data_IF_521538039450
#
_entry.id   IF_521538039450
#
_cell.length_a   1.000
_cell.length_b   1.000
_cell.length_c   1.000
_cell.angle_alpha   90.00
_cell.angle_beta   90.00
_cell.angle_gamma   90.00
#
_symmetry.space_group_name_H-M   'P 1'
#
loop_
_entity.id
_entity.type
_entity.pdbx_description
1 polymer ?
#
# COMPACT_ATOMS: atom_id res chain seq x y z
N UNK A 1 0.86 -4.66 10.29
CA UNK A 1 1.48 -5.24 8.90
C UNK A 1 0.81 -5.87 7.89
N UNK A 2 1.19 -5.07 6.80
CA UNK A 2 0.83 -6.01 5.25
C UNK A 2 1.93 -6.09 4.93
N UNK A 3 2.30 -7.46 4.84
CA UNK A 3 4.33 -7.71 4.22
C UNK A 3 4.05 -7.90 2.78
N UNK A 4 3.23 -8.88 2.20
CA UNK A 4 3.02 -8.35 0.73
C UNK A 4 1.79 -7.02 0.15
N UNK A 5 2.30 -6.06 -0.31
CA UNK A 5 1.91 -4.92 -1.13
C UNK A 5 2.50 -4.90 -2.07
N UNK A 6 2.46 -6.05 -3.12
CA UNK A 6 3.43 -6.20 -4.23
C UNK A 6 3.02 -7.25 -5.22
N UNK A 7 3.61 -7.95 -6.19
CA UNK A 7 3.33 -8.68 -7.11
C UNK A 7 2.41 -8.43 -7.88
N UNK A 8 2.66 -7.63 -8.22
CA UNK A 8 2.13 -6.78 -9.62
C UNK A 8 2.92 -6.62 -10.70
N UNK A 9 3.01 -7.41 -11.75
CA UNK A 9 4.27 -7.28 -13.00
C UNK A 9 3.34 -7.24 -13.92
N UNK A 10 3.95 -6.35 -14.71
CA UNK A 10 3.61 -6.21 -16.10
C UNK A 10 5.69 -6.10 -16.99
N UNK A 11 5.26 -7.48 -17.55
CA UNK A 11 6.72 -7.85 -18.27
C UNK A 11 7.47 -7.12 -19.20
N UNK A 12 8.19 -6.75 -19.49
CA UNK A 12 8.84 -5.68 -20.30
C UNK A 12 10.05 -6.55 -21.04
N UNK A 13 9.97 -7.08 -22.16
CA UNK A 13 10.24 -8.38 -23.31
C UNK A 13 12.45 -7.46 -23.20
N UNK A 14 13.35 -8.04 -22.99
CA UNK A 14 14.96 -7.79 -22.84
C UNK A 14 14.89 -7.02 -21.70
N UNK A 15 14.05 -6.77 -21.27
CA UNK A 15 14.08 -6.66 -19.31
C UNK A 15 14.44 -7.40 -18.15
N UNK A 16 14.24 -8.43 -18.84
CA UNK A 16 14.13 -9.81 -18.02
C UNK A 16 15.80 -10.48 -17.59
N UNK A 17 15.89 -11.30 -16.41
CA UNK A 17 16.89 -12.02 -16.16
C UNK A 17 17.13 -13.50 -17.39
N UNK A 18 15.87 -13.97 -17.14
CA UNK A 18 16.06 -14.93 -18.19
C UNK A 18 14.75 -14.81 -19.07
N UNK A 19 15.11 -14.37 -21.20
CA UNK A 19 13.85 -14.26 -21.35
C UNK A 19 11.93 -14.64 -21.15
N UNK A 20 11.42 -14.53 -21.15
CA UNK A 20 10.49 -15.01 -21.17
C UNK A 20 10.01 -15.93 -20.41
N UNK A 21 10.72 -16.05 -19.24
CA UNK A 21 10.63 -16.55 -17.57
C UNK A 21 9.92 -15.58 -16.56
N UNK A 22 9.76 -14.82 -16.54
CA UNK A 22 8.98 -14.03 -15.86
C UNK A 22 8.16 -14.45 -14.86
N UNK A 23 7.63 -13.54 -13.57
CA UNK A 23 6.63 -14.40 -13.19
C UNK A 23 6.55 -13.59 -12.02
N UNK A 24 5.37 -13.22 -11.73
CA UNK A 24 4.42 -12.58 -10.42
C UNK A 24 2.89 -13.04 -9.90
N UNK A 25 2.63 -12.62 -8.89
CA UNK A 25 0.96 -12.91 -8.84
C UNK A 25 0.34 -12.41 -9.03
N UNK A 26 0.21 -10.97 -10.10
CA UNK A 26 -0.69 -10.43 -10.24
C UNK A 26 -0.10 -9.49 -11.72
N UNK A 27 -0.37 -10.65 -12.74
CA UNK A 27 0.38 -10.16 -13.82
C UNK A 27 -0.81 -8.81 -14.61
N UNK A 28 -0.03 -8.10 -14.99
CA UNK A 28 -0.78 -7.16 -15.84
C UNK A 28 0.11 -6.54 -17.14
N UNK A 29 -0.70 -6.37 -17.94
CA UNK A 29 -0.19 -5.99 -19.82
C UNK A 29 1.12 -5.28 -19.84
N UNK A 30 0.76 -3.79 -19.23
CA UNK A 30 1.54 -2.48 -19.43
C UNK A 30 1.88 -2.01 -17.97
N UNK A 31 3.45 -1.53 -17.71
CA UNK A 31 3.67 -0.70 -17.22
C UNK A 31 2.91 0.29 -16.45
N UNK A 32 1.80 1.16 -17.52
CA UNK A 32 0.85 2.10 -17.20
C UNK A 32 -0.47 1.31 -16.15
N UNK A 33 -0.60 -0.02 -16.57
CA UNK A 33 -1.41 -0.76 -15.70
C UNK A 33 -0.91 -1.49 -14.38
N UNK A 34 0.31 -1.72 -14.09
CA UNK A 34 1.13 -2.02 -13.17
C UNK A 34 0.79 -0.56 -12.22
N UNK A 35 1.21 0.51 -12.42
CA UNK A 35 1.04 1.98 -11.90
C UNK A 35 0.01 1.99 -11.23
N UNK A 36 -1.17 1.99 -12.42
CA UNK A 36 -2.82 1.82 -11.79
C UNK A 36 -2.74 1.56 -10.79
N UNK A 37 -2.62 -0.07 -10.73
CA UNK A 37 -3.19 -1.12 -10.12
C UNK A 37 -2.23 -1.36 -8.52
N UNK A 38 -1.17 -0.17 -8.86
CA UNK A 38 -0.78 0.10 -7.30
C UNK A 38 -1.32 1.25 -6.66
N UNK A 39 -2.52 2.01 -7.16
CA UNK A 39 -2.49 3.20 -6.76
C UNK A 39 -3.80 3.03 -6.28
N UNK A 40 -4.64 2.02 -6.64
CA UNK A 40 -5.63 1.17 -6.21
C UNK A 40 -5.23 0.71 -5.07
N UNK A 41 -4.44 -0.23 -4.71
CA UNK A 41 -4.10 -1.12 -3.33
C UNK A 41 -3.42 0.09 -2.85
N UNK A 42 -2.78 1.08 -2.83
CA UNK A 42 -2.61 2.32 -2.22
C UNK A 42 -3.39 2.87 -1.32
N UNK A 43 -4.66 2.82 -2.00
CA UNK A 43 -5.94 3.65 -1.96
C UNK A 43 -6.43 2.97 -0.64
N UNK A 44 -6.40 1.68 -0.74
CA UNK A 44 -6.96 0.51 0.20
C UNK A 44 -5.90 0.40 1.31
N UNK A 45 -4.94 0.77 1.31
CA UNK A 45 -4.09 1.11 2.90
C UNK A 45 -4.35 2.60 3.43
N UNK A 46 -4.92 3.18 2.63
CA UNK A 46 -4.81 4.92 3.22
C UNK A 46 -6.54 4.86 3.68
N UNK A 47 -6.99 3.87 3.59
CA UNK A 47 -8.25 3.86 4.08
C UNK A 47 -8.64 3.19 5.18
N UNK A 48 -7.10 2.16 6.15
CA UNK A 48 -6.72 1.68 6.67
C UNK A 48 -6.07 2.12 7.48
N UNK A 49 -5.30 3.30 7.39
CA UNK A 49 -4.28 3.97 8.41
C UNK A 49 -4.47 3.95 9.72
N UNK A 50 -5.93 3.62 10.41
CA UNK A 50 -5.97 3.67 11.56
C UNK A 50 -5.91 1.75 12.09
N UNK A 51 -5.73 1.01 11.43
CA UNK A 51 -5.70 -0.59 11.78
C UNK A 51 -4.01 -0.96 11.32
N UNK A 52 -3.58 -0.65 10.24
CA UNK A 52 -2.17 -0.41 9.35
C UNK A 52 -1.14 -0.07 10.31
N UNK A 53 0.02 -0.19 10.75
CA UNK A 53 1.14 0.67 11.07
C UNK A 53 2.06 0.65 10.10
N UNK A 54 1.77 -0.44 9.14
CA UNK A 54 2.93 -0.31 7.97
C UNK A 54 2.57 -0.90 6.69
N UNK A 55 2.75 -1.11 5.89
CA UNK A 55 2.92 -1.75 4.57
C UNK A 55 4.20 -1.70 3.62
N UNK A 56 5.01 -2.90 3.14
CA UNK A 56 6.25 -2.95 2.72
C UNK A 56 5.62 -3.72 0.76
N UNK A 57 6.35 -2.79 -0.13
CA UNK A 57 6.57 -3.52 -1.41
C UNK A 57 7.74 -3.78 -1.55
N UNK A 58 7.40 -5.00 -1.36
CA UNK A 58 8.52 -5.96 -2.33
C UNK A 58 8.49 -6.26 -3.77
N UNK A 59 9.50 -5.89 -4.18
CA UNK A 59 10.42 -5.34 -4.51
C UNK A 59 11.11 -4.53 -5.35
N UNK A 60 12.63 -4.06 -5.38
CA UNK A 60 12.73 -2.62 -5.93
C UNK A 60 13.44 -2.75 -7.63
N UNK A 61 13.57 -4.05 -7.47
CA UNK A 61 14.11 -3.92 -9.01
C UNK A 61 13.22 -5.80 -9.29
N UNK A 62 13.11 -5.66 -10.32
CA UNK A 62 12.81 -7.46 -11.00
C UNK A 62 13.83 -8.08 -10.20
N UNK A 63 13.87 -9.36 -9.95
CA UNK A 63 14.94 -10.26 -9.43
C UNK A 63 14.46 -11.87 -9.63
N UNK A 64 15.45 -12.26 -10.34
CA UNK A 64 15.85 -13.42 -11.29
C UNK A 64 14.25 -13.85 -12.09
N UNK A 65 13.18 -14.38 -11.28
CA UNK A 65 12.32 -15.03 -12.37
C UNK A 65 11.08 -14.11 -11.63
N UNK A 66 10.99 -13.18 -10.46
CA UNK A 66 10.09 -12.48 -10.18
C UNK A 66 9.99 -10.86 -11.12
N UNK A 67 9.08 -10.80 -11.70
CA UNK A 67 9.13 -9.34 -13.28
C UNK A 67 8.56 -8.82 -12.20
N UNK A 68 8.15 -8.08 -10.74
CA UNK A 68 7.15 -7.19 -10.37
C UNK A 68 8.23 -5.86 -9.19
N UNK A 69 9.40 -5.95 -9.43
CA UNK A 69 10.01 -4.68 -9.34
C UNK A 69 9.83 -3.15 -9.92
N UNK A 70 10.42 -2.24 -9.06
CA UNK A 70 9.68 -0.88 -9.37
C UNK A 70 10.78 -0.24 -10.68
N UNK A 71 11.86 -1.33 -10.37
CA UNK A 71 12.42 -1.27 -11.69
C UNK A 71 12.46 -2.49 -12.22
N UNK A 72 13.43 -2.49 -13.50
CA UNK A 72 13.60 -3.61 -14.40
C UNK A 72 15.34 -4.01 -14.19
N UNK A 73 14.77 -4.93 -14.27
CA UNK A 73 16.20 -6.07 -13.90
C UNK A 73 17.64 -5.79 -14.36
N UNK A 74 17.65 -5.09 -15.03
CA UNK A 74 18.94 -4.18 -15.68
C UNK A 74 19.07 -2.40 -14.47
N UNK A 75 18.27 -2.28 -13.96
CA UNK A 75 17.51 -1.23 -13.13
C UNK A 75 17.50 0.11 -13.80
N UNK A 76 17.04 -0.46 -15.06
CA UNK A 76 16.32 0.91 -15.74
C UNK A 76 14.66 0.98 -15.21
N UNK A 77 14.25 2.46 -15.68
CA UNK A 77 13.14 2.80 -15.02
C UNK A 77 12.10 2.47 -15.49
N UNK A 78 11.07 1.42 -15.05
CA UNK A 78 9.91 0.42 -15.51
C UNK A 78 8.58 1.54 -16.18
N UNK A 79 8.70 3.02 -15.21
CA UNK A 79 7.61 3.56 -15.23
C UNK A 79 8.21 4.85 -15.90
N UNK A 80 7.17 5.85 -16.47
CA UNK A 80 7.85 7.05 -16.82
C UNK A 80 7.45 8.14 -15.85
N UNK A 81 7.97 9.44 -16.16
CA UNK A 81 7.65 10.71 -15.07
C UNK A 81 6.19 10.61 -14.74
N UNK A 82 5.11 10.53 -15.31
CA UNK A 82 3.55 10.14 -14.73
C UNK A 82 2.88 9.45 -14.01
N UNK A 83 3.68 8.47 -14.13
CA UNK A 83 2.81 7.11 -13.45
C UNK A 83 3.81 7.25 -12.19
N UNK A 84 5.60 7.42 -12.11
CA UNK A 84 6.26 8.02 -10.95
C UNK A 84 5.71 8.58 -10.28
N UNK A 85 5.19 9.68 -10.51
CA UNK A 85 4.48 10.74 -9.90
C UNK A 85 3.40 10.32 -9.22
N UNK A 86 2.07 9.56 -10.27
CA UNK A 86 1.03 8.91 -9.24
C UNK A 86 1.02 8.07 -8.42
N UNK A 87 2.17 6.94 -8.45
CA UNK A 87 2.94 6.45 -7.01
C UNK A 87 3.53 7.19 -6.04
N UNK A 88 4.17 8.01 -6.54
CA UNK A 88 4.52 9.06 -5.14
C UNK A 88 3.41 9.85 -4.24
N UNK A 89 2.91 10.35 -5.40
CA UNK A 89 1.33 11.04 -4.77
C UNK A 89 0.58 10.26 -3.94
N UNK A 90 0.07 8.81 -4.03
CA UNK A 90 -0.18 7.88 -3.27
C UNK A 90 0.41 7.09 -2.01
N UNK A 91 1.94 7.40 -2.03
CA UNK A 91 2.47 6.77 -1.25
C UNK A 91 2.71 8.80 -0.10
N UNK A 92 2.23 9.17 -0.44
CA UNK A 92 2.63 10.89 -0.18
C UNK A 92 1.13 10.71 0.99
N UNK A 93 -0.05 10.60 0.32
CA UNK A 93 -1.53 10.83 1.15
C UNK A 93 -1.31 9.84 1.97
N UNK A 94 -0.62 8.59 2.24
CA UNK A 94 -0.87 7.41 3.33
C UNK A 94 -0.20 8.12 4.45
N UNK A 95 1.20 8.67 4.23
CA UNK A 95 2.04 9.12 5.13
C UNK A 95 1.35 10.17 5.89
N UNK A 96 0.84 11.82 4.85
CA UNK A 96 0.25 12.52 5.98
C UNK A 96 -0.76 11.98 6.06
N UNK A 97 -1.36 10.50 5.99
CA UNK A 97 -2.65 10.50 6.63
C UNK A 97 -2.73 9.60 8.19
N UNK A 98 -1.40 9.18 7.83
CA UNK A 98 -0.81 8.00 9.17
C UNK A 98 -0.21 9.23 10.30
N UNK A 99 0.11 10.18 9.95
CA UNK A 99 0.84 11.44 11.19
C UNK A 99 -0.20 12.30 11.45
N UNK A 100 -1.19 12.18 11.15
CA UNK A 100 -2.34 13.01 11.92
C UNK A 100 -2.86 11.84 13.48
N UNK A 101 -2.58 12.25 14.45
CA UNK A 101 -2.78 11.90 15.90
C UNK A 101 -3.93 11.54 15.96
N UNK A 102 -4.38 10.37 16.12
CA UNK A 102 -6.37 9.69 15.98
C UNK A 102 -7.29 10.70 16.47
N UNK A 103 -7.70 10.91 15.54
CA UNK A 103 -9.22 11.66 16.33
C UNK A 103 -9.78 11.17 17.53
N UNK A 104 -9.52 11.53 18.05
CA UNK A 104 -9.92 10.61 19.40
C UNK A 104 -11.35 10.39 19.22
N UNK A 105 -11.23 8.82 19.39
CA UNK A 105 -12.66 8.70 19.58
C UNK A 105 -13.14 9.40 20.87
N UNK A 106 -14.11 10.50 21.11
CA UNK A 106 -14.76 10.41 21.84
C UNK A 106 -15.63 9.46 22.77
N UNK A 107 -14.65 8.74 23.37
CA UNK A 107 -15.82 8.18 25.01
C UNK A 107 -16.63 9.40 25.17
N UNK A 108 -17.77 9.05 25.24
CA UNK A 108 -18.71 9.75 25.86
C UNK A 108 -18.46 8.72 27.08
N UNK A 109 -18.19 9.25 28.39
CA UNK A 109 -18.24 8.37 29.46
C UNK A 109 -19.84 7.91 29.48
N UNK A 110 -20.17 6.98 29.63
CA UNK A 110 -21.39 6.29 29.92
C UNK A 110 -21.87 7.23 31.31
N UNK A 111 -23.21 7.56 31.09
CA UNK A 111 -23.35 8.15 32.33
C UNK A 111 -23.53 7.11 33.48
N UNK A 112 -22.40 7.43 34.61
CA UNK A 112 -22.45 6.77 35.89
C UNK A 112 -24.06 6.68 36.68
N UNK A 113 -24.66 5.70 36.66
CA UNK A 113 -25.48 6.04 37.52
C UNK A 113 -25.50 5.79 38.80
N UNK A 114 -25.66 7.50 39.52
CA UNK A 114 -25.29 7.27 41.00
C UNK A 114 -26.61 6.49 41.72
N UNK A 115 -26.47 5.47 42.69
CA UNK A 115 -27.41 4.48 43.47
C UNK A 115 -27.88 5.73 44.10
N UNK A 116 -29.19 5.75 44.25
CA UNK A 116 -30.43 7.10 45.17
C UNK A 116 -30.09 6.27 46.43
N UNK A 117 -29.65 7.22 47.12
CA UNK A 117 -29.72 7.14 49.02
C UNK A 117 -31.19 6.33 49.25
N UNK A 118 -31.20 5.27 50.16
CA UNK A 118 -31.82 4.83 50.37
C UNK A 118 -32.49 5.72 51.77
N UNK A 119 -33.29 6.36 51.67
CA UNK A 119 -33.87 7.27 53.05
C UNK A 119 -34.38 6.53 54.31
N UNK A 120 -33.13 6.41 55.14
CA UNK A 120 -33.97 5.87 56.92
C UNK A 120 -35.22 6.18 57.18
N UNK A 121 -35.85 5.24 57.77
CA UNK A 121 -37.18 4.90 58.61
C UNK A 121 -36.47 4.86 59.97
#
# INVERSE_FOLDING_TARGET
MVGEFGGIGAFIPGKEWVPHKCHTYLKVDTPAQEAAKYVEMATTILSRVDHISASVYTQTTDVELECDGFLNYDRTNKFDEQQTKAIRDANQAIIRAGGRPPRGRGHRAAPVLRPRRAGRR
#
